data_IF_512526397108
#
_entry.id   IF_512526397108
#
_cell.length_a   1.000
_cell.length_b   1.000
_cell.length_c   1.000
_cell.angle_alpha   90.00
_cell.angle_beta   90.00
_cell.angle_gamma   90.00
#
_symmetry.space_group_name_H-M   'P 1'
#
loop_
_entity.id
_entity.type
_entity.pdbx_description
1 polymer ?
#
# COMPACT_ATOMS: atom_id res chain seq x y z
N UNK A 1 -17.03 -5.16 1.62
CA UNK A 1 -15.96 -6.11 2.19
C UNK A 1 -14.96 -5.05 2.85
N UNK A 2 -15.24 -5.41 3.99
CA UNK A 2 -13.95 -4.96 4.63
C UNK A 2 -12.21 -4.96 4.18
N UNK A 3 -11.48 -3.73 4.21
CA UNK A 3 -10.01 -3.33 4.05
C UNK A 3 -9.36 -4.96 4.28
N UNK A 4 -9.33 -5.70 5.52
CA UNK A 4 -8.60 -7.04 5.88
C UNK A 4 -9.27 -8.07 4.75
N UNK A 5 -10.15 -7.54 3.92
CA UNK A 5 -10.13 -9.17 2.64
C UNK A 5 -9.11 -8.65 2.05
N UNK A 6 -7.95 -7.63 1.62
CA UNK A 6 -7.01 -7.55 0.97
C UNK A 6 -5.57 -7.69 1.04
N UNK A 7 -5.38 -8.49 1.89
CA UNK A 7 -4.45 -8.92 2.47
C UNK A 7 -2.87 -8.50 1.08
N UNK A 8 -2.02 -8.27 1.42
CA UNK A 8 -0.53 -8.55 0.92
C UNK A 8 -0.12 -9.26 1.28
N UNK A 9 0.43 -10.48 -0.12
CA UNK A 9 1.22 -11.25 -0.09
C UNK A 9 2.62 -11.31 -0.50
N UNK A 10 3.76 -11.83 0.32
CA UNK A 10 4.76 -11.70 -0.21
C UNK A 10 6.07 -12.03 0.57
N UNK A 11 7.41 -12.29 0.55
CA UNK A 11 8.45 -12.76 1.41
C UNK A 11 8.62 -11.43 2.02
N UNK A 12 9.42 -11.46 3.54
CA UNK A 12 10.61 -10.76 4.27
C UNK A 12 11.70 -10.46 4.09
N UNK A 13 12.66 -10.01 3.15
CA UNK A 13 13.67 -10.17 3.09
C UNK A 13 14.34 -9.41 3.59
N UNK A 14 13.81 -8.81 4.91
CA UNK A 14 15.09 -8.18 6.10
C UNK A 14 14.04 -7.68 6.95
N UNK A 15 14.29 -7.66 8.58
CA UNK A 15 14.17 -7.47 9.47
C UNK A 15 14.87 -6.59 10.01
N UNK A 16 14.95 -5.13 10.54
CA UNK A 16 15.64 -3.56 11.39
C UNK A 16 14.74 -3.65 12.38
N UNK A 17 15.20 -3.14 13.15
CA UNK A 17 14.05 -2.27 14.60
C UNK A 17 13.52 -1.85 13.99
N UNK A 18 12.03 -2.28 14.36
CA UNK A 18 11.10 -1.40 13.76
C UNK A 18 10.30 -1.39 12.60
N UNK A 19 11.26 -1.86 11.34
CA UNK A 19 11.10 -2.24 10.23
C UNK A 19 11.09 -3.55 9.65
N UNK A 20 10.73 -3.62 8.48
CA UNK A 20 11.18 -4.44 7.42
C UNK A 20 10.90 -4.44 6.14
N UNK A 21 12.06 -5.29 5.33
CA UNK A 21 11.43 -5.19 3.74
C UNK A 21 10.83 -5.93 3.30
N UNK A 22 10.13 -6.00 2.56
CA UNK A 22 9.05 -6.75 1.93
C UNK A 22 8.87 -6.89 0.98
N UNK A 23 8.45 -7.78 0.00
CA UNK A 23 8.33 -8.40 -1.39
C UNK A 23 7.48 -8.84 -1.78
N UNK A 24 6.67 -8.24 -2.36
CA UNK A 24 5.22 -8.78 -2.78
C UNK A 24 5.68 -9.71 -4.20
N UNK A 25 4.71 -10.58 -3.82
CA UNK A 25 4.61 -11.95 -4.61
C UNK A 25 4.47 -10.78 -6.36
N UNK A 26 5.17 -11.97 -7.23
CA UNK A 26 5.08 -11.48 -8.38
C UNK A 26 5.66 -10.21 -8.98
N UNK A 27 6.70 -9.08 -8.68
CA UNK A 27 7.19 -8.22 -7.93
C UNK A 27 8.94 -8.11 -7.91
N UNK A 28 9.36 -6.66 -8.48
CA UNK A 28 10.91 -6.72 -7.93
C UNK A 28 10.72 -5.63 -6.87
N UNK A 29 9.52 -5.27 -6.39
CA UNK A 29 9.89 -4.82 -5.58
C UNK A 29 10.30 -5.31 -3.77
N UNK A 30 11.09 -3.98 -3.64
CA UNK A 30 11.58 -3.94 -1.79
C UNK A 30 11.10 -3.08 -1.18
N UNK A 31 10.04 -3.29 -0.60
CA UNK A 31 9.06 -1.96 -0.11
C UNK A 31 9.88 -2.18 1.74
N UNK A 32 9.97 -0.89 1.79
CA UNK A 32 10.43 -0.57 3.63
C UNK A 32 9.39 -0.07 4.28
N UNK A 33 8.76 -0.75 4.83
CA UNK A 33 7.85 -0.85 5.90
C UNK A 33 7.71 -1.08 7.37
N UNK A 34 7.40 0.11 7.85
CA UNK A 34 7.47 0.49 9.70
C UNK A 34 7.04 -0.80 9.93
N UNK A 35 7.23 -1.79 10.70
CA UNK A 35 6.15 -3.00 11.49
C UNK A 35 6.75 -3.21 12.94
N UNK A 36 5.41 -2.96 13.79
CA UNK A 36 5.81 -3.01 15.18
C UNK A 36 6.15 -4.61 15.80
N UNK A 37 5.35 -5.44 15.24
CA UNK A 37 5.45 -6.79 15.68
C UNK A 37 6.88 -7.51 14.45
N UNK A 38 7.81 -6.76 14.12
CA UNK A 38 8.95 -7.22 13.17
C UNK A 38 9.53 -8.16 13.91
N UNK A 39 9.92 -9.15 13.54
CA UNK A 39 10.30 -10.62 14.35
C UNK A 39 11.42 -10.90 13.17
N UNK A 40 12.67 -11.05 13.87
CA UNK A 40 14.06 -11.48 12.07
C UNK A 40 13.26 -13.24 12.34
N UNK A 41 12.88 -13.88 12.78
CA UNK A 41 11.76 -15.15 12.58
C UNK A 41 11.28 -15.06 11.60
N UNK A 42 11.14 -14.07 10.78
CA UNK A 42 10.11 -13.51 9.53
C UNK A 42 10.72 -13.77 8.58
N UNK A 43 12.43 -13.32 8.46
CA UNK A 43 13.03 -13.38 7.48
C UNK A 43 13.19 -14.74 6.21
N UNK A 44 12.82 -15.01 5.21
CA UNK A 44 12.78 -15.39 4.35
C UNK A 44 11.26 -16.13 3.93
N UNK A 45 10.47 -15.97 4.91
CA UNK A 45 8.98 -16.82 4.70
C UNK A 45 8.59 -15.70 4.17
N UNK A 46 7.45 -16.29 3.44
CA UNK A 46 5.97 -15.46 2.85
C UNK A 46 5.26 -15.63 3.66
N UNK A 47 4.66 -14.16 3.91
CA UNK A 47 3.82 -13.60 4.66
C UNK A 47 2.54 -13.41 4.42
N UNK A 48 1.42 -12.98 4.66
CA UNK A 48 0.24 -12.01 4.31
C UNK A 48 -0.33 -11.32 5.30
N UNK A 49 -0.53 -9.80 5.01
CA UNK A 49 -0.83 -9.01 5.92
C UNK A 49 -1.15 -7.79 5.40
N UNK A 50 -1.30 -6.60 5.62
CA UNK A 50 -1.92 -5.69 5.07
C UNK A 50 -1.17 -4.40 4.96
N UNK A 51 -0.76 -4.12 4.03
CA UNK A 51 0.07 -2.41 4.55
C UNK A 51 -0.81 -1.14 3.93
N UNK A 52 0.02 -0.56 5.00
CA UNK A 52 -0.94 0.63 5.08
C UNK A 52 -0.21 2.25 4.98
N UNK A 53 -0.72 3.13 4.23
CA UNK A 53 0.15 4.56 4.23
C UNK A 53 -1.04 5.25 4.31
N UNK A 54 -0.55 6.60 4.61
CA UNK A 54 -1.73 7.86 4.71
C UNK A 54 -1.39 8.29 3.70
N UNK A 55 -2.65 8.88 2.67
CA UNK A 55 -2.23 9.30 1.64
C UNK A 55 -2.03 11.15 1.89
N UNK A 56 -1.07 11.74 1.36
CA UNK A 56 -0.53 13.12 1.26
C UNK A 56 -1.40 14.10 0.65
N UNK A 57 -0.93 13.53 -0.89
CA UNK A 57 -1.78 13.65 -1.99
C UNK A 57 -2.37 12.57 -2.84
N UNK A 58 -3.89 12.59 -3.17
CA UNK A 58 -4.78 12.09 -4.39
C UNK A 58 -5.20 12.38 -5.64
N UNK A 59 -4.69 11.80 -6.64
CA UNK A 59 -5.08 12.35 -7.73
C UNK A 59 -6.06 11.50 -8.83
N UNK A 60 -6.65 11.52 -9.57
CA UNK A 60 -7.47 10.48 -10.51
C UNK A 60 -6.76 10.89 -11.63
N UNK A 61 -6.48 9.90 -12.42
CA UNK A 61 -5.21 9.48 -13.44
C UNK A 61 -6.16 8.75 -14.77
N UNK A 62 -5.94 9.11 -16.05
CA UNK A 62 -6.44 8.66 -17.19
C UNK A 62 -6.23 7.45 -18.20
N UNK A 63 -5.06 7.20 -17.39
CA UNK A 63 -4.41 6.48 -18.38
C UNK A 63 -2.66 5.76 -17.12
N UNK A 64 -2.08 4.71 -18.21
CA UNK A 64 -0.96 4.35 -17.39
C UNK A 64 -1.21 3.27 -15.93
N UNK A 65 0.15 2.69 -15.91
CA UNK A 65 0.26 1.36 -14.95
C UNK A 65 0.32 1.08 -13.92
N UNK A 66 -0.34 0.07 -13.06
CA UNK A 66 -0.59 0.25 -11.66
C UNK A 66 1.01 -0.10 -10.97
N UNK A 67 2.08 1.14 -10.21
CA UNK A 67 3.50 0.80 -10.16
C UNK A 67 3.31 1.22 -8.63
N UNK A 68 4.44 1.19 -7.52
CA UNK A 68 5.29 1.45 -6.48
C UNK A 68 6.40 2.55 -6.71
N UNK A 69 6.29 3.71 -6.20
CA UNK A 69 7.70 3.64 -6.64
C UNK A 69 8.41 4.63 -5.48
N UNK A 70 9.42 4.20 -4.61
CA UNK A 70 10.57 3.97 -6.10
C UNK A 70 10.54 2.37 -5.78
N UNK A 71 11.26 1.49 -6.23
CA UNK A 71 11.42 0.17 -6.79
C UNK A 71 11.72 -0.76 -5.04
N UNK A 72 12.88 0.10 -4.73
CA UNK A 72 13.35 -0.28 -3.26
C UNK A 72 13.44 1.05 -2.44
N UNK A 73 12.99 0.61 -1.24
CA UNK A 73 12.59 2.13 -0.09
C UNK A 73 11.52 1.78 -0.20
N UNK A 74 10.85 3.27 1.31
CA UNK A 74 9.28 3.26 1.85
C UNK A 74 8.79 4.08 0.23
N UNK A 75 7.47 3.11 0.38
CA UNK A 75 6.67 3.61 -0.93
C UNK A 75 6.15 5.50 -1.07
N UNK A 76 6.86 5.67 -1.76
CA UNK A 76 6.41 7.45 -1.77
C UNK A 76 5.42 8.31 -2.75
N UNK A 77 5.40 6.74 -4.00
CA UNK A 77 3.86 6.98 -4.79
C UNK A 77 3.44 6.06 -5.39
N UNK A 78 2.01 5.88 -5.02
CA UNK A 78 1.41 4.25 -5.41
C UNK A 78 0.30 4.96 -6.51
N UNK A 79 0.70 4.16 -7.64
CA UNK A 79 -0.59 4.23 -8.66
C UNK A 79 -1.39 2.83 -9.01
N UNK A 80 -2.57 2.60 -8.66
CA UNK A 80 -3.59 1.82 -8.63
C UNK A 80 -4.35 1.82 -9.08
N UNK A 81 -5.18 0.60 -9.04
CA UNK A 81 -7.04 0.33 -9.64
C UNK A 81 -6.96 0.16 -8.30
N UNK A 82 -8.52 1.07 -7.73
CA UNK A 82 -9.41 1.09 -6.66
C UNK A 82 -10.06 -0.30 -6.60
N UNK A 83 -9.69 -1.15 -5.66
CA UNK A 83 -10.44 -2.44 -5.55
C UNK A 83 -11.64 -2.04 -4.35
N UNK A 84 -11.67 -1.15 -3.51
CA UNK A 84 -12.47 -1.14 -2.49
C UNK A 84 -12.27 0.87 -2.01
N UNK A 85 -13.46 1.48 -1.56
CA UNK A 85 -13.97 2.18 -0.72
C UNK A 85 -14.52 2.41 -0.32
N UNK A 86 -14.28 3.32 1.11
CA UNK A 86 -15.44 3.74 2.06
C UNK A 86 -15.06 5.29 2.48
N UNK A 87 -15.31 5.68 3.31
CA UNK A 87 -15.28 6.99 3.55
C UNK A 87 -14.26 7.69 4.44
N UNK A 88 -13.30 6.72 5.18
CA UNK A 88 -11.88 6.81 5.47
C UNK A 88 -10.91 6.27 5.04
N UNK A 89 -10.99 5.13 4.14
CA UNK A 89 -10.07 4.06 3.63
C UNK A 89 -10.19 3.64 2.14
N UNK A 90 -9.20 3.52 1.45
CA UNK A 90 -9.59 2.88 -0.05
C UNK A 90 -8.58 1.75 -0.19
N UNK A 91 -8.38 0.45 -0.83
CA UNK A 91 -7.65 0.05 -1.34
C UNK A 91 -7.30 0.11 -2.85
N UNK A 92 -5.79 0.12 -3.14
CA UNK A 92 -5.53 -0.13 -4.12
C UNK A 92 -5.22 -1.67 -4.57
N UNK A 93 -4.83 -1.81 -6.02
CA UNK A 93 -4.07 -2.96 -6.66
C UNK A 93 -2.79 -2.03 -7.32
N UNK A 94 -1.98 -2.10 -6.71
CA UNK A 94 -0.48 -1.26 -7.65
C UNK A 94 0.94 -2.19 -7.14
N UNK A 95 0.73 -3.42 -7.70
CA UNK A 95 1.64 -4.92 -7.86
C UNK A 95 1.32 -5.79 -6.32
N UNK A 96 0.41 -4.84 -5.80
CA UNK A 96 0.28 -5.74 -4.44
C UNK A 96 -1.45 -4.73 -3.58
N UNK A 97 -1.51 -4.99 -2.60
CA UNK A 97 -2.82 -4.51 -2.05
C UNK A 97 -1.88 -3.50 -1.43
N UNK A 98 -2.45 -2.37 -1.08
CA UNK A 98 -2.38 -1.33 -0.32
C UNK A 98 -3.37 -0.31 0.38
N UNK A 99 -3.75 -0.98 1.11
CA UNK A 99 -4.90 -0.01 1.73
C UNK A 99 -4.11 1.72 2.36
N UNK A 100 -4.77 2.49 1.76
CA UNK A 100 -4.30 3.71 1.82
C UNK A 100 -5.64 4.46 2.80
N UNK A 101 -5.18 5.42 4.06
CA UNK A 101 -6.30 6.62 4.23
C UNK A 101 -6.21 7.30 3.34
N UNK A 102 -7.29 8.06 3.35
CA UNK A 102 -8.20 9.03 2.45
C UNK A 102 -7.26 10.56 3.56
N UNK A 103 -7.01 11.64 2.52
CA UNK A 103 -6.82 12.76 3.16
C UNK A 103 -8.06 13.47 3.83
N UNK A 104 -8.10 13.86 5.14
CA UNK A 104 -8.88 14.46 5.51
C UNK A 104 -9.30 16.22 4.93
N UNK A 105 -8.23 16.10 3.74
CA UNK A 105 -8.47 17.88 3.45
C UNK A 105 -9.00 17.65 2.21
N UNK A 106 -9.69 18.22 1.78
CA UNK A 106 -10.34 18.52 0.28
C UNK A 106 -9.25 18.92 -0.77
N UNK A 107 -8.42 19.65 -0.28
CA UNK A 107 -7.49 20.45 -1.42
C UNK A 107 -6.37 19.35 -1.63
N UNK A 108 -5.96 18.51 -0.50
CA UNK A 108 -5.32 16.76 -0.89
C UNK A 108 -5.74 16.03 -1.97
N UNK A 109 -6.96 16.58 -2.59
CA UNK A 109 -7.98 15.73 -3.55
C UNK A 109 -7.59 16.53 -5.08
N UNK A 110 -7.22 15.66 -6.04
CA UNK A 110 -7.41 16.36 -7.23
C UNK A 110 -7.59 14.96 -8.23
N UNK A 111 -8.88 15.68 -8.35
CA UNK A 111 -10.00 14.24 -9.32
C UNK A 111 -10.94 14.93 -10.15
N UNK A 112 -9.70 15.73 -11.21
CA UNK A 112 -9.90 15.78 -12.80
C UNK A 112 -10.16 14.78 -13.52
N UNK A 113 -10.82 13.78 -13.32
CA UNK A 113 -11.32 12.32 -13.66
C UNK A 113 -12.72 11.92 -13.37
N UNK A 114 -12.61 12.66 -12.53
CA UNK A 114 -14.55 11.98 -11.97
C UNK A 114 -14.23 11.75 -10.34
N UNK A 115 -15.04 11.64 -9.98
CA UNK A 115 -15.08 11.12 -8.37
C UNK A 115 -14.09 9.11 -7.89
N UNK A 116 -13.84 9.21 -6.81
CA UNK A 116 -13.48 8.38 -6.07
C UNK A 116 -14.54 6.90 -6.10
N UNK A 117 -13.99 5.87 -7.63
CA UNK A 117 -14.90 4.65 -7.22
C UNK A 117 -13.74 3.31 -7.50
N UNK A 118 -14.90 2.25 -7.02
CA UNK A 118 -13.72 1.12 -7.61
C UNK A 118 -13.82 0.90 -9.07
N UNK A 119 -12.42 0.23 -9.39
CA UNK A 119 -12.24 0.50 -11.09
C UNK A 119 -11.66 1.82 -11.14
N UNK A 120 -11.28 3.09 -10.60
CA UNK A 120 -10.93 4.05 -10.99
C UNK A 120 -9.06 4.20 -10.54
N UNK A 121 -8.65 4.16 -11.48
CA UNK A 121 -7.04 4.72 -11.78
C UNK A 121 -6.55 5.93 -10.88
N UNK A 122 -5.75 5.58 -9.89
CA UNK A 122 -5.74 6.97 -8.95
C UNK A 122 -4.01 6.55 -8.75
N UNK A 123 -3.86 7.69 -8.87
CA UNK A 123 -2.01 8.15 -8.33
C UNK A 123 -1.95 8.83 -6.78
N UNK A 124 -1.34 7.59 -5.66
CA UNK A 124 -1.34 8.73 -4.71
C UNK A 124 0.15 8.84 -3.95
N UNK A 125 0.66 10.02 -3.65
CA UNK A 125 1.68 10.45 -2.87
C UNK A 125 1.25 10.28 -1.84
N UNK A 126 2.27 9.63 -1.19
CA UNK A 126 2.47 8.68 0.14
C UNK A 126 2.63 9.77 1.23
N UNK A 127 2.03 9.85 2.59
CA UNK A 127 2.91 10.34 3.55
C UNK A 127 3.98 9.51 3.92
N UNK A 128 4.68 10.31 5.07
CA UNK A 128 5.85 9.09 5.66
C UNK A 128 5.27 8.20 6.33
N UNK A 129 6.03 7.02 6.69
CA UNK A 129 6.20 5.52 6.88
C UNK A 129 4.75 4.74 6.87
N UNK A 130 4.94 4.25 5.48
CA UNK A 130 3.67 3.12 5.02
C UNK A 130 4.23 2.39 5.99
N UNK A 131 3.18 1.16 6.81
CA UNK A 131 3.45 0.21 7.55
C UNK A 131 2.69 -0.91 6.99
N UNK A 132 3.56 -1.99 7.56
CA UNK A 132 2.91 -3.71 7.50
C UNK A 132 2.39 -4.28 8.81
N UNK A 133 1.26 -4.34 8.70
CA UNK A 133 0.57 -5.38 10.00
C UNK A 133 0.08 -6.89 9.13
N UNK A 134 1.41 -7.70 10.22
CA UNK A 134 0.80 -9.19 9.31
C UNK A 134 -0.20 -9.82 9.89
N UNK A 135 -0.92 -10.41 9.13
CA UNK A 135 -2.21 -11.49 9.58
C UNK A 135 -1.35 -12.50 10.46
N UNK A 136 -2.28 -12.23 11.75
CA UNK A 136 -2.13 -13.33 12.59
C UNK A 136 -1.94 -14.94 12.18
N UNK A 137 -1.16 -15.66 12.76
CA UNK A 137 -0.94 -16.96 12.03
C UNK A 137 -2.17 -17.73 12.71
N UNK A 138 -3.08 -18.14 11.38
CA UNK A 138 -3.89 -19.12 11.56
C UNK A 138 -3.65 -20.13 12.25
#
# INVERSE_FOLDING_TARGET
MPVTDFPAAGTVLAVEAGRLVFAPVNTTYRLHLHCAAADPGLVGKCVRGLIRLAARKLMTVSSGGNFIAPIQGPPRIVQGRVLYLDQRQMVLRAGTHIVVDLPAEDFALDLTRGPLAEGTLVNVAAAHAASFEPASPA
#
